data_IF_790833808793
#
_entry.id   IF_790833808793
#
_cell.length_a   1.000
_cell.length_b   1.000
_cell.length_c   1.000
_cell.angle_alpha   90.00
_cell.angle_beta   90.00
_cell.angle_gamma   90.00
#
_symmetry.space_group_name_H-M   'P 1'
#
loop_
_entity.id
_entity.type
_entity.pdbx_description
1 polymer ?
#
# COMPACT_ATOMS: atom_id res chain seq x y z
N UNK A 1 4.37 -1.78 8.07
CA UNK A 1 4.18 -0.48 7.60
C UNK A 1 3.72 0.44 8.54
N UNK A 2 3.40 1.43 8.70
CA UNK A 2 3.54 2.24 10.15
C UNK A 2 2.45 3.55 9.60
N UNK A 3 0.76 3.66 9.40
CA UNK A 3 0.24 3.07 10.29
C UNK A 3 0.11 1.69 9.97
N UNK A 4 -0.36 0.50 10.81
CA UNK A 4 -0.59 -0.67 10.53
C UNK A 4 -2.39 -0.51 9.12
N UNK A 5 -1.91 -1.69 8.51
CA UNK A 5 -3.51 -1.65 7.77
C UNK A 5 -4.22 -2.77 8.57
N UNK A 6 -5.35 -2.34 8.75
CA UNK A 6 -6.54 -2.74 9.18
C UNK A 6 -7.84 -2.39 8.73
N UNK A 7 -8.69 -3.55 8.14
CA UNK A 7 -9.74 -4.03 7.55
C UNK A 7 -10.48 -4.49 7.87
N UNK A 8 -11.68 -3.71 7.87
CA UNK A 8 -13.07 -4.75 8.17
C UNK A 8 -13.76 -4.92 6.97
N UNK A 9 -14.15 -6.52 6.88
CA UNK A 9 -14.68 -7.38 5.58
C UNK A 9 -16.27 -7.59 5.96
N UNK A 10 -17.36 -7.62 5.14
CA UNK A 10 -18.42 -7.80 5.59
C UNK A 10 -19.20 -8.17 4.37
N UNK A 11 -20.24 -8.86 4.58
CA UNK A 11 -20.96 -9.61 3.28
C UNK A 11 -20.08 -10.63 2.87
N UNK A 12 -19.57 -11.69 3.51
CA UNK A 12 -19.22 -13.07 2.80
C UNK A 12 -19.56 -13.92 3.14
N UNK A 13 -20.05 -15.02 2.11
CA UNK A 13 -20.75 -16.11 2.38
C UNK A 13 -20.08 -16.81 3.60
N UNK A 14 -20.75 -17.20 4.83
CA UNK A 14 -20.22 -17.61 6.11
C UNK A 14 -19.08 -19.21 5.98
N UNK A 15 -19.79 -19.86 5.14
CA UNK A 15 -18.97 -20.98 5.12
C UNK A 15 -18.40 -21.51 3.69
N UNK A 16 -17.86 -20.42 2.81
CA UNK A 16 -16.77 -20.21 1.75
C UNK A 16 -15.78 -20.06 1.89
N UNK A 17 -14.64 -20.34 1.98
CA UNK A 17 -12.89 -20.25 2.33
C UNK A 17 -12.72 -18.53 1.10
N UNK A 18 -11.75 -17.91 1.39
CA UNK A 18 -10.97 -16.94 0.55
C UNK A 18 -9.98 -16.64 1.04
N UNK A 19 -9.06 -16.15 0.13
CA UNK A 19 -8.13 -16.01 0.58
C UNK A 19 -8.00 -14.09 0.68
N UNK A 20 -7.13 -13.44 1.28
CA UNK A 20 -6.93 -12.22 1.55
C UNK A 20 -5.56 -11.77 0.79
N UNK A 21 -5.79 -10.84 -0.13
CA UNK A 21 -4.32 -10.95 -0.97
C UNK A 21 -4.20 -8.82 -0.42
N UNK A 22 -2.88 -8.65 -0.66
CA UNK A 22 -2.27 -7.29 -0.13
C UNK A 22 -1.12 -6.87 -1.36
N UNK A 23 -1.42 -6.07 -2.29
CA UNK A 23 -0.76 -5.43 -3.39
C UNK A 23 -0.31 -3.90 -3.00
N UNK A 24 0.01 -3.32 -3.31
CA UNK A 24 0.99 -1.78 -3.33
C UNK A 24 1.27 -1.58 -4.30
N UNK A 25 0.53 -0.79 -5.00
CA UNK A 25 0.45 -0.53 -6.77
C UNK A 25 1.24 0.94 -6.74
N UNK A 26 1.90 1.14 -7.90
CA UNK A 26 2.64 2.59 -8.07
C UNK A 26 1.60 3.42 -8.08
N UNK A 27 1.45 5.10 -7.37
CA UNK A 27 0.33 5.86 -7.87
C UNK A 27 0.30 6.60 -9.24
N UNK A 28 2.19 6.79 -9.44
CA UNK A 28 3.11 7.33 -10.45
C UNK A 28 3.75 6.85 -10.98
N UNK A 29 4.84 6.83 -12.49
CA UNK A 29 5.59 6.48 -13.38
C UNK A 29 7.02 7.32 -12.67
N UNK A 30 7.01 8.27 -12.05
CA UNK A 30 7.67 9.20 -11.26
C UNK A 30 8.71 8.84 -10.44
N UNK A 31 9.82 9.44 -10.27
CA UNK A 31 10.82 9.56 -9.42
C UNK A 31 10.80 10.56 -8.54
N UNK A 32 10.31 10.64 -7.48
CA UNK A 32 10.70 12.19 -6.65
C UNK A 32 12.17 11.86 -5.88
N UNK A 33 12.60 13.09 -5.87
CA UNK A 33 13.67 13.73 -4.44
C UNK A 33 13.05 14.71 -4.01
N UNK A 34 13.29 14.84 -2.74
CA UNK A 34 12.88 15.47 -1.95
C UNK A 34 14.22 16.55 -1.63
N UNK A 35 13.81 17.74 -2.13
CA UNK A 35 15.11 18.76 -2.05
C UNK A 35 14.86 19.88 -0.77
N UNK A 36 15.46 19.52 0.37
CA UNK A 36 15.12 20.52 1.61
C UNK A 36 15.76 21.65 1.22
N UNK A 37 15.21 22.82 1.64
CA UNK A 37 15.57 24.46 1.90
C UNK A 37 14.56 24.25 2.50
N UNK A 38 14.78 25.07 4.11
CA UNK A 38 14.13 25.73 4.85
C UNK A 38 15.10 26.90 4.32
N UNK A 39 15.41 27.93 3.71
CA UNK A 39 16.05 29.11 3.64
C UNK A 39 15.18 30.22 4.01
N UNK A 40 14.82 30.56 5.03
CA UNK A 40 13.95 31.44 5.70
C UNK A 40 13.96 32.84 5.37
N UNK A 41 15.63 33.03 5.18
CA UNK A 41 16.18 34.37 4.51
C UNK A 41 15.65 34.61 3.22
N UNK A 42 15.04 33.70 2.32
CA UNK A 42 15.14 33.33 0.84
C UNK A 42 13.64 33.18 0.44
N UNK A 43 12.71 32.72 2.02
CA UNK A 43 11.34 32.63 1.57
C UNK A 43 10.76 31.21 1.06
N UNK A 44 11.69 29.88 0.74
CA UNK A 44 11.73 29.66 -0.51
C UNK A 44 11.75 27.86 0.38
N UNK A 45 10.66 27.61 0.90
CA UNK A 45 10.24 26.06 1.31
C UNK A 45 10.31 24.91 -0.01
N UNK A 46 11.35 24.38 -0.46
CA UNK A 46 11.70 23.13 -1.82
C UNK A 46 11.23 22.13 -0.50
N UNK A 47 10.40 20.90 -1.48
CA UNK A 47 9.68 19.68 -0.44
C UNK A 47 9.81 18.70 -1.89
N UNK A 48 8.90 17.75 -2.05
CA UNK A 48 9.06 16.68 -3.33
C UNK A 48 8.93 17.57 -4.38
N UNK A 49 9.90 16.72 -5.39
CA UNK A 49 9.93 17.20 -6.69
C UNK A 49 10.07 16.24 -7.21
N UNK A 50 9.93 16.41 -8.90
CA UNK A 50 10.20 15.22 -9.64
C UNK A 50 11.32 15.17 -10.22
N UNK A 51 12.38 13.75 -10.40
CA UNK A 51 13.60 13.64 -10.85
C UNK A 51 13.83 12.76 -11.79
N UNK A 52 12.70 12.42 -12.60
CA UNK A 52 12.89 11.52 -13.77
C UNK A 52 11.54 10.37 -13.73
N UNK A 53 12.14 8.96 -14.70
CA UNK A 53 10.79 8.10 -14.25
C UNK A 53 11.05 7.20 -13.35
N UNK A 54 10.08 6.75 -12.67
CA UNK A 54 10.30 5.40 -11.93
C UNK A 54 10.54 4.46 -12.76
N UNK A 55 11.32 3.33 -12.22
CA UNK A 55 11.61 2.03 -12.18
C UNK A 55 10.82 0.98 -12.59
N UNK A 56 10.96 -0.11 -13.69
CA UNK A 56 9.85 -0.88 -13.80
C UNK A 56 9.17 -1.32 -12.33
N UNK A 57 8.12 -1.74 -12.06
CA UNK A 57 7.54 -3.00 -11.61
C UNK A 57 8.16 -4.01 -11.67
N UNK A 58 8.33 -4.77 -10.10
CA UNK A 58 8.36 -6.50 -10.40
C UNK A 58 7.25 -6.96 -10.50
N UNK A 59 7.73 -8.31 -10.78
CA UNK A 59 6.21 -9.36 -11.56
C UNK A 59 5.14 -9.04 -10.58
N UNK A 60 3.65 -9.32 -10.34
CA UNK A 60 3.05 -9.18 -9.74
C UNK A 60 3.33 -10.24 -8.69
N UNK A 61 3.34 -11.68 -9.29
CA UNK A 61 3.70 -12.96 -8.14
C UNK A 61 4.55 -12.37 -7.44
N UNK A 62 5.33 -11.41 -7.07
CA UNK A 62 6.50 -11.18 -6.19
C UNK A 62 6.36 -10.20 -5.54
N UNK A 63 5.08 -9.14 -5.71
CA UNK A 63 4.62 -8.15 -5.14
C UNK A 63 3.08 -8.12 -4.68
N UNK A 64 2.52 -9.37 -3.86
CA UNK A 64 1.40 -10.25 -3.35
C UNK A 64 1.81 -10.41 -2.53
N UNK A 65 1.27 -9.91 -0.94
CA UNK A 65 1.43 -10.26 0.15
C UNK A 65 0.22 -10.88 0.31
N UNK A 66 0.48 -12.02 0.44
CA UNK A 66 -0.78 -13.06 1.28
C UNK A 66 -0.98 -13.30 2.69
N UNK A 67 -2.24 -13.02 3.19
CA UNK A 67 -2.84 -13.10 4.51
C UNK A 67 -2.53 -14.00 5.34
N UNK A 68 -1.88 -14.14 6.19
CA UNK A 68 -1.87 -15.68 7.33
C UNK A 68 -2.71 -16.44 7.44
N UNK A 69 -3.34 -16.25 7.70
CA UNK A 69 -4.47 -16.98 7.89
C UNK A 69 -5.49 -17.57 6.55
N UNK A 70 -4.84 -17.14 5.26
CA UNK A 70 -5.49 -17.50 4.21
C UNK A 70 -4.94 -18.81 4.05
N UNK A 71 -5.87 -19.99 3.40
CA UNK A 71 -7.80 -19.41 3.47
C UNK A 71 -8.31 -19.79 4.91
N UNK A 72 -9.50 -19.14 5.04
CA UNK A 72 -10.24 -18.78 5.85
C UNK A 72 -11.54 -18.57 5.75
N UNK A 73 -12.72 -19.09 6.12
CA UNK A 73 -13.94 -18.94 5.98
C UNK A 73 -14.38 -17.16 5.93
N UNK A 74 -15.44 -16.89 5.49
CA UNK A 74 -16.22 -15.91 5.22
C UNK A 74 -16.82 -15.17 6.81
N UNK A 75 -16.94 -16.10 7.90
CA UNK A 75 -17.13 -16.23 9.06
C UNK A 75 -15.90 -16.13 10.06
N UNK A 76 -14.68 -16.36 9.59
CA UNK A 76 -13.47 -15.69 10.18
C UNK A 76 -12.90 -14.59 9.71
N UNK A 77 -13.35 -13.89 8.65
CA UNK A 77 -13.06 -12.81 7.68
C UNK A 77 -13.93 -11.14 8.35
N UNK A 78 -15.10 -12.17 8.66
CA UNK A 78 -16.23 -11.05 8.91
C UNK A 78 -16.26 -10.52 10.37
N UNK A 79 -15.39 -11.26 11.02
CA UNK A 79 -15.35 -10.72 12.53
C UNK A 79 -13.96 -9.36 12.81
N UNK A 80 -14.80 -9.06 13.56
CA UNK A 80 -13.60 -7.71 14.02
C UNK A 80 -12.42 -7.68 13.93
N UNK A 81 -11.88 -6.57 13.10
CA UNK A 81 -10.25 -6.36 12.92
C UNK A 81 -9.19 -6.70 14.14
#
# INVERSE_FOLDING_TARGET
MFPAIQVSITGLEPNVKYHVLLEISPTSQRRHKYVGSLDEAKGKCQGWTIAGSADEQSPIHKRLYVHPDSPATGSHWSKQP
#
